data_IF_675819503617
#
_entry.id   IF_675819503617
#
_cell.length_a   1.000
_cell.length_b   1.000
_cell.length_c   1.000
_cell.angle_alpha   90.00
_cell.angle_beta   90.00
_cell.angle_gamma   90.00
#
_symmetry.space_group_name_H-M   'P 1'
#
loop_
_entity.id
_entity.type
_entity.pdbx_description
1 polymer ?
#
# COMPACT_ATOMS: atom_id res chain seq x y z
N UNK A 1 2.31 -34.37 22.19
CA UNK A 1 2.13 -33.52 22.27
C UNK A 1 1.92 -32.59 20.76
N UNK A 2 1.40 -32.66 20.49
CA UNK A 2 0.83 -32.14 18.94
C UNK A 2 0.38 -30.60 19.78
N UNK A 3 1.22 -29.59 19.38
CA UNK A 3 1.06 -28.09 19.29
C UNK A 3 0.11 -27.50 18.47
N UNK A 4 -1.12 -28.02 18.50
CA UNK A 4 -2.55 -27.40 17.53
C UNK A 4 -2.23 -25.96 17.80
N UNK A 5 -1.36 -24.64 16.85
CA UNK A 5 -1.76 -23.69 16.98
C UNK A 5 -3.03 -23.66 16.25
N UNK A 6 -4.10 -23.59 16.98
CA UNK A 6 -5.40 -23.04 16.62
C UNK A 6 -5.24 -22.19 15.11
N UNK A 7 -5.38 -21.72 14.15
CA UNK A 7 -5.80 -20.92 13.10
C UNK A 7 -6.27 -20.27 13.82
N UNK A 8 -5.67 -19.11 13.42
CA UNK A 8 -6.61 -17.61 13.92
C UNK A 8 -7.93 -17.43 12.89
N UNK A 9 -8.79 -17.13 13.35
CA UNK A 9 -9.84 -17.25 12.55
C UNK A 9 -11.08 -15.96 12.96
N UNK A 10 -11.30 -15.05 12.29
CA UNK A 10 -12.40 -13.89 12.45
C UNK A 10 -13.64 -14.30 11.77
N UNK A 11 -14.73 -14.43 12.07
CA UNK A 11 -16.15 -14.25 11.06
C UNK A 11 -16.29 -13.03 10.20
N UNK A 12 -16.70 -12.85 9.28
CA UNK A 12 -16.79 -11.91 8.35
C UNK A 12 -17.11 -10.97 8.48
N UNK A 13 -18.36 -11.14 9.35
CA UNK A 13 -20.03 -10.16 9.89
C UNK A 13 -19.47 -9.23 11.08
N UNK A 14 -18.59 -9.78 11.75
CA UNK A 14 -18.14 -9.00 12.95
C UNK A 14 -17.07 -8.18 12.48
N UNK A 15 -15.87 -8.39 11.23
CA UNK A 15 -15.00 -7.91 10.70
C UNK A 15 -15.62 -6.60 9.46
N UNK A 16 -16.62 -7.39 8.98
CA UNK A 16 -17.53 -6.17 8.02
C UNK A 16 -17.98 -5.37 9.19
N UNK A 17 -18.72 -5.24 10.35
CA UNK A 17 -19.29 -4.76 11.26
C UNK A 17 -18.04 -3.46 11.63
N UNK A 18 -16.94 -3.93 11.91
CA UNK A 18 -15.82 -3.07 12.58
C UNK A 18 -15.62 -2.14 11.48
N UNK A 19 -15.05 -2.83 10.32
CA UNK A 19 -14.72 -1.94 9.17
C UNK A 19 -15.57 -0.94 8.54
N UNK A 20 -16.96 -1.54 8.53
CA UNK A 20 -17.96 -0.31 8.71
C UNK A 20 -17.96 1.56 9.61
N UNK A 21 -18.04 0.71 10.56
CA UNK A 21 -17.64 1.66 11.90
C UNK A 21 -16.16 2.78 11.45
N UNK A 22 -15.24 2.04 11.44
CA UNK A 22 -14.08 2.91 10.79
C UNK A 22 -14.10 3.71 9.44
N UNK A 23 -14.46 3.19 8.78
CA UNK A 23 -15.24 3.89 7.39
C UNK A 23 -15.87 5.15 7.56
N UNK A 24 -16.58 5.21 8.43
CA UNK A 24 -17.64 6.19 9.46
C UNK A 24 -16.73 7.07 10.02
N UNK A 25 -15.70 6.81 10.49
CA UNK A 25 -14.14 7.52 11.84
C UNK A 25 -15.47 7.18 13.38
N UNK A 26 -16.01 6.26 12.83
CA UNK A 26 -16.87 5.91 14.37
C UNK A 26 -16.33 5.28 15.76
N UNK A 27 -15.88 6.41 16.31
CA UNK A 27 -14.88 5.60 17.91
C UNK A 27 -14.87 4.63 18.47
N UNK A 28 -16.27 4.06 18.36
CA UNK A 28 -16.78 2.42 18.59
C UNK A 28 -16.50 1.48 17.93
N UNK A 29 -15.47 1.76 16.57
CA UNK A 29 -14.73 0.78 15.87
C UNK A 29 -13.60 0.20 17.05
N UNK A 30 -13.08 1.14 17.86
CA UNK A 30 -11.85 0.66 18.26
C UNK A 30 -12.27 -0.26 19.62
N UNK A 31 -13.49 -0.38 20.27
CA UNK A 31 -14.13 -1.27 20.85
C UNK A 31 -14.59 -2.47 20.13
N UNK A 32 -15.27 -2.15 19.23
CA UNK A 32 -16.00 -3.66 18.30
C UNK A 32 -14.53 -4.42 17.63
N UNK A 33 -13.28 -3.79 17.39
CA UNK A 33 -12.38 -4.57 17.24
C UNK A 33 -11.44 -5.57 18.34
N UNK A 34 -11.75 -4.86 19.45
CA UNK A 34 -11.02 -5.49 20.98
C UNK A 34 -11.79 -6.58 21.12
N UNK A 35 -13.23 -6.20 21.02
CA UNK A 35 -14.21 -7.61 21.05
C UNK A 35 -14.65 -8.62 19.91
N UNK A 36 -13.57 -8.86 18.78
CA UNK A 36 -13.31 -9.52 17.78
C UNK A 36 -12.60 -10.84 18.85
N UNK A 37 -11.62 -10.77 19.95
CA UNK A 37 -11.14 -11.59 20.62
C UNK A 37 -9.87 -12.04 19.51
N UNK A 38 -8.78 -12.84 20.53
CA UNK A 38 -7.34 -13.41 19.55
C UNK A 38 -6.34 -11.98 19.16
N UNK A 39 -5.69 -12.27 19.15
CA UNK A 39 -4.64 -11.47 18.29
C UNK A 39 -4.31 -10.33 17.72
N UNK A 40 -5.39 -11.03 16.40
CA UNK A 40 -5.97 -9.58 15.23
C UNK A 40 -6.79 -8.73 16.42
N UNK A 41 -7.62 -9.14 16.84
CA UNK A 41 -8.66 -7.88 17.72
C UNK A 41 -7.64 -6.75 18.08
N UNK A 42 -6.65 -7.07 19.18
CA UNK A 42 -5.99 -6.08 19.97
C UNK A 42 -5.47 -5.34 18.55
N UNK A 43 -4.53 -5.69 17.43
CA UNK A 43 -3.63 -5.65 16.36
C UNK A 43 -5.35 -3.84 15.55
N UNK A 44 -6.43 -4.39 15.23
CA UNK A 44 -6.96 -3.69 15.02
C UNK A 44 -8.48 -3.03 15.63
N UNK A 45 -8.14 -2.77 16.99
CA UNK A 45 -8.32 -1.87 17.69
C UNK A 45 -7.45 -1.06 17.61
N UNK A 46 -6.18 -0.94 17.91
CA UNK A 46 -5.26 0.05 17.48
C UNK A 46 -5.09 0.42 16.01
N UNK A 47 -5.32 -0.40 15.29
CA UNK A 47 -5.32 0.35 13.90
C UNK A 47 -6.49 0.63 13.39
N UNK A 48 -7.28 0.83 13.98
CA UNK A 48 -9.21 1.74 14.08
C UNK A 48 -8.95 2.94 14.87
N UNK A 49 -8.30 2.98 16.16
CA UNK A 49 -8.22 4.08 16.85
C UNK A 49 -6.83 4.70 15.58
N UNK A 50 -5.89 4.53 15.14
CA UNK A 50 -4.80 5.21 14.19
C UNK A 50 -5.34 5.76 12.73
N UNK A 51 -6.43 4.86 12.28
CA UNK A 51 -7.53 5.19 11.21
C UNK A 51 -7.95 6.16 10.85
N UNK A 52 -8.85 6.71 12.30
CA UNK A 52 -9.72 7.57 12.27
C UNK A 52 -9.20 9.07 13.09
N UNK A 53 -7.92 8.56 13.68
CA UNK A 53 -6.87 9.78 14.07
C UNK A 53 -6.81 10.65 13.22
N UNK A 54 -6.26 11.73 13.32
CA UNK A 54 -5.06 13.09 11.83
C UNK A 54 -4.09 12.74 12.54
N UNK A 55 -3.48 11.80 11.79
CA UNK A 55 -1.44 11.98 12.28
C UNK A 55 -1.08 12.06 10.49
N UNK A 56 -0.70 12.72 9.90
CA UNK A 56 -0.09 13.25 8.91
C UNK A 56 1.22 14.50 9.23
N UNK A 57 1.30 14.73 10.21
CA UNK A 57 2.32 15.64 10.21
C UNK A 57 3.68 15.47 10.00
N UNK A 58 4.76 15.75 8.91
CA UNK A 58 5.98 15.35 8.70
C UNK A 58 6.74 16.75 8.45
N UNK A 59 8.06 16.21 8.64
CA UNK A 59 8.85 17.50 8.36
C UNK A 59 9.98 16.65 7.42
N UNK A 60 10.27 15.82 7.40
CA UNK A 60 10.93 14.78 7.10
C UNK A 60 9.83 14.54 4.97
N UNK A 61 10.84 13.83 4.30
CA UNK A 61 10.66 13.25 2.70
C UNK A 61 10.12 12.58 2.15
N UNK A 62 8.75 12.33 2.42
CA UNK A 62 8.15 10.90 1.74
C UNK A 62 7.86 10.82 0.83
N UNK A 63 8.72 9.61 -0.46
CA UNK A 63 8.61 9.50 -1.35
C UNK A 63 7.45 7.99 -1.86
N UNK A 64 6.54 7.90 -2.49
CA UNK A 64 6.14 6.42 -3.15
C UNK A 64 6.40 6.01 -4.42
N UNK A 65 6.92 5.13 -4.48
CA UNK A 65 7.14 3.86 -5.76
C UNK A 65 5.47 3.24 -5.86
N UNK A 66 5.21 3.52 -7.22
CA UNK A 66 4.23 3.07 -7.43
C UNK A 66 3.69 2.13 -8.72
N UNK A 67 2.72 2.07 -9.36
CA UNK A 67 2.33 1.11 -10.58
C UNK A 67 1.21 0.74 -10.32
N UNK A 68 1.37 -0.27 -11.87
CA UNK A 68 0.48 -1.58 -11.51
C UNK A 68 1.44 -3.20 -11.39
N UNK A 69 0.63 -4.15 -10.74
CA UNK A 69 1.41 -5.01 -10.59
C UNK A 69 2.68 -5.80 -11.82
N UNK A 70 4.16 -6.26 -11.05
CA UNK A 70 4.75 -6.66 -11.43
C UNK A 70 5.70 -5.28 -12.43
N UNK A 71 5.57 -4.11 -12.51
CA UNK A 71 5.64 -2.81 -12.59
C UNK A 71 7.60 -2.71 -11.89
N UNK A 72 7.75 -3.01 -11.51
CA UNK A 72 9.22 -3.71 -10.52
C UNK A 72 9.73 -2.93 -9.67
N UNK A 73 8.31 -2.09 -8.84
CA UNK A 73 8.23 -1.62 -7.38
C UNK A 73 9.22 -2.05 -6.59
N UNK A 74 9.26 -3.17 -6.47
CA UNK A 74 10.27 -3.69 -4.96
C UNK A 74 11.69 -4.07 -5.48
N UNK A 75 11.92 -4.19 -7.10
CA UNK A 75 13.54 -3.77 -7.24
C UNK A 75 13.60 -2.37 -7.19
N UNK A 76 13.24 -1.61 -7.48
CA UNK A 76 13.80 0.00 -7.26
C UNK A 76 13.39 0.77 -5.97
N UNK A 77 12.52 0.22 -5.46
CA UNK A 77 12.72 0.46 -3.62
C UNK A 77 13.96 -0.18 -2.96
N UNK A 78 14.37 -1.51 -3.13
CA UNK A 78 14.68 -2.30 -2.43
C UNK A 78 15.81 -3.32 -2.83
N UNK A 79 15.61 -3.28 -4.43
CA UNK A 79 16.61 -4.63 -4.80
C UNK A 79 17.37 -5.80 -4.11
N UNK A 80 15.88 -6.01 -3.72
CA UNK A 80 16.37 -7.66 -2.87
C UNK A 80 17.30 -8.64 -3.38
N UNK A 81 16.69 -9.09 -4.62
CA UNK A 81 17.36 -9.64 -6.11
C UNK A 81 19.26 -9.50 -5.93
N UNK A 82 19.71 -8.25 -5.63
CA UNK A 82 20.96 -7.61 -5.93
C UNK A 82 20.82 -7.30 -7.44
N UNK A 83 20.03 -6.86 -8.42
CA UNK A 83 19.97 -7.09 -9.65
C UNK A 83 21.45 -5.54 -9.76
N UNK A 84 22.63 -6.34 -11.11
CA UNK A 84 23.36 -5.35 -11.30
C UNK A 84 23.01 -4.36 -12.25
N UNK A 85 23.17 -2.95 -11.55
CA UNK A 85 23.25 -1.73 -12.43
C UNK A 85 21.88 -0.87 -11.83
N UNK A 86 20.77 -2.09 -10.65
CA UNK A 86 19.19 -1.34 -10.05
C UNK A 86 20.42 -0.45 -9.06
N UNK A 87 19.86 0.29 -8.82
CA UNK A 87 20.74 0.94 -7.23
C UNK A 87 19.11 1.45 -6.41
N UNK A 88 18.73 0.37 -5.19
CA UNK A 88 17.58 0.80 -4.94
C UNK A 88 17.39 2.04 -3.58
N UNK A 89 16.50 2.79 -4.18
CA UNK A 89 16.40 4.17 -4.11
C UNK A 89 16.42 4.52 -2.02
N UNK A 90 16.03 3.79 -1.93
CA UNK A 90 16.42 3.77 -0.06
C UNK A 90 18.13 3.91 0.37
N UNK A 91 18.68 3.55 -0.42
CA UNK A 91 20.16 4.28 -0.85
C UNK A 91 20.58 5.24 -1.45
N UNK A 92 20.08 4.93 -2.23
CA UNK A 92 20.15 6.48 -3.26
C UNK A 92 19.97 8.08 -2.47
N UNK A 93 18.45 7.90 -1.56
CA UNK A 93 18.59 8.82 -0.37
C UNK A 93 19.04 8.80 0.46
N UNK A 94 20.04 8.14 1.00
CA UNK A 94 20.82 7.72 1.90
C UNK A 94 22.22 8.51 1.53
N UNK A 95 22.87 8.20 0.28
CA UNK A 95 23.72 9.04 -0.40
C UNK A 95 23.21 10.24 -0.95
N UNK A 96 22.33 10.91 -0.86
CA UNK A 96 21.91 12.45 -1.09
C UNK A 96 21.74 12.82 0.68
N UNK A 97 22.27 12.23 1.53
CA UNK A 97 22.02 12.92 3.00
C UNK A 97 20.97 12.39 4.03
N UNK A 98 19.88 11.52 3.27
CA UNK A 98 19.02 11.66 4.61
C UNK A 98 19.21 10.27 5.27
N UNK A 99 18.96 10.32 6.36
CA UNK A 99 18.14 8.74 6.89
C UNK A 99 17.09 8.40 6.37
N UNK A 100 17.09 7.05 5.72
CA UNK A 100 16.14 6.69 5.05
C UNK A 100 15.49 5.16 5.53
N UNK A 101 14.17 5.20 5.78
CA UNK A 101 13.56 4.43 5.86
C UNK A 101 12.48 3.74 4.84
N UNK A 102 12.56 2.38 4.43
CA UNK A 102 11.98 1.63 3.53
C UNK A 102 10.95 1.06 4.09
N UNK A 103 9.79 0.85 2.72
CA UNK A 103 8.37 0.51 3.27
C UNK A 103 7.83 -0.13 2.69
N UNK A 104 7.33 -1.01 3.07
CA UNK A 104 6.47 -1.82 1.87
C UNK A 104 4.80 -2.14 2.66
N UNK A 105 4.29 -1.98 1.60
CA UNK A 105 2.92 -1.78 1.67
C UNK A 105 1.82 -3.33 0.39
N UNK A 106 1.17 -3.58 1.25
CA UNK A 106 0.34 -4.09 2.64
C UNK A 106 1.73 -4.67 3.46
N UNK A 107 1.91 -4.42 4.61
CA UNK A 107 2.65 -5.33 5.51
C UNK A 107 2.30 -6.11 5.72
N UNK A 108 2.72 -7.86 5.29
CA UNK A 108 1.48 -8.98 5.52
C UNK A 108 2.13 -9.41 7.02
N UNK A 109 3.46 -9.31 7.16
CA UNK A 109 3.69 -9.67 8.93
C UNK A 109 2.81 -9.04 10.12
N UNK A 110 1.75 -8.54 9.48
CA UNK A 110 1.08 -7.56 10.82
C UNK A 110 -1.01 -8.52 10.62
N UNK A 111 -0.97 -8.76 11.51
CA UNK A 111 -2.56 -9.43 11.42
C UNK A 111 -3.55 -8.98 10.95
N UNK A 112 -3.66 -7.70 10.73
CA UNK A 112 -4.26 -6.96 9.26
C UNK A 112 -3.65 -7.59 8.12
N UNK A 113 -2.41 -7.51 7.97
CA UNK A 113 -1.66 -8.19 6.39
C UNK A 113 -2.22 -9.68 6.25
N UNK A 114 -2.23 -10.68 7.30
CA UNK A 114 -2.82 -12.12 7.15
C UNK A 114 -4.12 -12.00 6.88
N UNK A 115 -4.85 -11.52 7.22
CA UNK A 115 -6.50 -11.00 7.23
C UNK A 115 -6.44 -10.40 5.08
N UNK A 116 -5.68 -9.85 4.40
CA UNK A 116 -5.86 -9.34 3.64
C UNK A 116 -5.13 -10.50 2.82
N UNK A 117 -4.53 -11.07 3.20
CA UNK A 117 -4.00 -12.22 2.36
C UNK A 117 -5.47 -13.73 2.85
N UNK A 118 -5.89 -13.56 3.48
CA UNK A 118 -6.94 -14.48 3.33
C UNK A 118 -8.24 -14.30 2.87
N UNK A 119 -8.26 -12.75 2.55
CA UNK A 119 -9.26 -12.13 1.40
C UNK A 119 -8.74 -12.04 0.16
N UNK A 120 -7.77 -12.40 0.18
CA UNK A 120 -7.18 -12.58 -1.81
C UNK A 120 -6.97 -13.95 -1.76
N UNK A 121 -7.35 -14.94 -1.00
CA UNK A 121 -7.36 -16.67 -1.22
C UNK A 121 -6.15 -16.79 -1.15
N UNK A 122 -4.82 -16.26 -0.70
CA UNK A 122 -3.52 -16.18 -0.25
C UNK A 122 -3.65 -17.17 1.35
N UNK A 123 -2.68 -18.36 1.65
CA UNK A 123 -2.64 -19.18 2.33
C UNK A 123 -2.06 -17.92 3.54
N UNK A 124 -2.40 -18.02 4.80
CA UNK A 124 -2.09 -17.24 5.70
C UNK A 124 -2.13 -17.86 7.48
N UNK A 125 -1.22 -17.04 8.43
CA UNK A 125 -1.62 -17.22 10.02
C UNK A 125 -3.02 -17.39 10.17
N UNK A 126 -3.77 -16.06 9.63
CA UNK A 126 -5.67 -15.86 10.28
C UNK A 126 -6.31 -15.82 9.07
N UNK A 127 -7.20 -16.31 9.44
CA UNK A 127 -8.32 -16.55 8.32
C UNK A 127 -9.76 -16.20 8.58
N UNK A 128 -10.32 -15.09 7.53
CA UNK A 128 -11.97 -14.69 7.51
C UNK A 128 -12.68 -16.07 6.91
N UNK A 129 -13.49 -16.07 7.65
CA UNK A 129 -14.65 -17.33 8.05
C UNK A 129 -15.89 -16.46 7.14
N UNK A 130 -16.31 -16.73 6.16
CA UNK A 130 -17.66 -16.27 5.50
C UNK A 130 -17.00 -15.46 3.95
N UNK A 131 -17.80 -14.38 3.76
CA UNK A 131 -17.39 -13.85 2.54
C UNK A 131 -17.42 -12.60 3.24
N UNK A 132 -16.71 -11.74 3.05
CA UNK A 132 -16.22 -10.07 3.07
C UNK A 132 -16.48 -9.54 2.30
N UNK A 133 -17.85 -8.77 1.42
CA UNK A 133 -17.85 -7.65 0.86
C UNK A 133 -16.90 -6.74 0.34
N UNK A 134 -16.36 -6.85 -1.67
CA UNK A 134 -15.75 -5.79 -2.04
C UNK A 134 -15.79 -4.42 -1.73
N UNK A 135 -17.11 -4.25 -1.32
CA UNK A 135 -17.14 -2.91 -1.05
C UNK A 135 -17.33 -2.26 0.03
N UNK A 136 -16.65 -2.73 0.98
CA UNK A 136 -16.18 -2.83 2.28
C UNK A 136 -14.06 -3.12 2.67
N UNK A 137 -14.00 -4.46 2.27
CA UNK A 137 -12.53 -5.11 2.59
C UNK A 137 -12.04 -4.01 2.05
N UNK A 138 -11.92 -2.64 1.34
CA UNK A 138 -10.58 -1.92 0.79
C UNK A 138 -10.63 -1.14 2.41
N UNK A 139 -11.36 -1.50 3.47
CA UNK A 139 -10.43 -0.49 4.69
C UNK A 139 -9.99 -1.45 5.20
N UNK A 140 -9.40 -2.90 4.90
CA UNK A 140 -8.50 -3.71 5.80
C UNK A 140 -7.29 -3.23 5.14
N UNK A 141 -6.94 -2.67 4.35
CA UNK A 141 -6.01 -2.01 4.11
C UNK A 141 -5.50 -0.43 4.29
N UNK A 142 -6.63 0.22 4.80
CA UNK A 142 -6.30 1.31 4.94
C UNK A 142 -6.30 0.97 6.79
N UNK A 143 -6.24 -0.34 7.66
CA UNK A 143 -5.94 -0.32 8.41
C UNK A 143 -4.95 -0.66 8.81
N UNK A 144 -4.14 -1.46 8.31
CA UNK A 144 -2.78 -2.17 7.77
C UNK A 144 -1.73 -0.65 7.78
N UNK A 145 -2.59 0.15 6.61
CA UNK A 145 -1.52 0.79 6.37
C UNK A 145 -1.59 2.51 7.27
N UNK A 146 -2.52 2.49 8.56
CA UNK A 146 -2.94 3.18 9.69
C UNK A 146 -1.55 2.75 10.52
N UNK A 147 -1.16 1.58 10.77
CA UNK A 147 -0.61 0.85 11.82
C UNK A 147 1.17 1.18 11.27
N UNK A 148 1.25 1.21 9.83
CA UNK A 148 2.68 1.56 9.13
C UNK A 148 2.65 3.18 8.94
N UNK A 149 1.86 3.91 9.25
CA UNK A 149 2.01 5.70 9.03
C UNK A 149 1.96 6.14 10.34
N UNK A 150 2.04 5.45 11.42
CA UNK A 150 1.76 6.33 12.85
C UNK A 150 3.59 5.93 12.83
N UNK A 151 4.07 4.73 12.63
CA UNK A 151 5.76 4.89 12.89
C UNK A 151 6.66 5.67 11.53
N UNK A 152 5.99 5.97 10.26
CA UNK A 152 6.41 6.74 9.16
C UNK A 152 6.37 7.77 9.58
N UNK A 153 5.33 8.31 10.07
CA UNK A 153 5.23 9.77 10.62
C UNK A 153 6.34 9.81 11.61
N UNK A 154 6.37 9.56 12.70
CA UNK A 154 7.32 9.35 13.89
C UNK A 154 8.71 9.77 13.24
N UNK A 155 9.45 8.89 11.92
CA UNK A 155 10.12 8.93 11.51
C UNK A 155 10.37 10.57 11.03
N UNK A 156 9.64 10.78 10.18
CA UNK A 156 9.52 11.70 9.69
C UNK A 156 9.28 12.83 10.50
N UNK A 157 9.48 13.47 11.54
CA UNK A 157 9.31 14.25 12.58
C UNK A 157 10.78 15.24 12.51
N UNK A 158 11.53 14.40 11.88
CA UNK A 158 13.36 14.93 11.64
C UNK A 158 13.42 15.46 9.94
N UNK A 159 13.60 16.53 9.92
CA UNK A 159 13.51 17.12 8.93
C UNK A 159 14.77 16.04 7.66
N UNK A 160 15.39 16.18 8.28
CA UNK A 160 16.49 14.99 7.90
C UNK A 160 16.73 13.19 6.99
N UNK A 161 15.06 12.90 7.86
CA UNK A 161 14.87 12.07 7.77
C UNK A 161 14.01 11.54 6.15
N UNK A 162 13.94 10.60 5.99
CA UNK A 162 13.16 10.10 4.62
C UNK A 162 12.46 8.80 4.36
N UNK A 163 11.14 8.15 3.73
CA UNK A 163 10.54 7.18 3.54
C UNK A 163 10.31 7.04 2.34
N UNK A 164 10.69 6.12 1.72
CA UNK A 164 10.23 5.48 0.62
C UNK A 164 9.36 4.56 0.67
N UNK A 165 8.29 4.51 0.11
CA UNK A 165 7.14 3.41 0.36
C UNK A 165 7.10 2.80 -0.73
N UNK A 166 6.81 1.72 -0.85
CA UNK A 166 6.53 -0.01 -2.09
C UNK A 166 4.97 0.57 -2.11
N UNK A 167 4.07 1.19 -2.91
CA UNK A 167 3.00 1.25 -2.55
C UNK A 167 2.49 2.38 -1.18
N UNK A 168 1.24 3.30 -1.86
CA UNK A 168 0.87 3.72 -0.65
C UNK A 168 -1.00 3.88 -0.59
N UNK A 169 -1.37 5.25 0.04
CA UNK A 169 -2.84 5.26 -0.36
C UNK A 169 -3.47 4.84 -2.13
N UNK A 170 -2.21 5.82 -3.00
CA UNK A 170 -3.00 5.20 -3.80
C UNK A 170 -2.88 4.08 -4.81
N UNK A 171 -2.84 3.19 -4.10
CA UNK A 171 -2.48 1.85 -4.47
C UNK A 171 -4.45 1.26 -4.26
N UNK A 172 -4.46 1.47 -3.03
CA UNK A 172 -5.97 1.22 -2.70
C UNK A 172 -6.89 1.60 -3.52
N UNK A 173 -6.45 3.18 -3.88
CA UNK A 173 -7.65 3.58 -4.57
C UNK A 173 -7.83 2.88 -6.16
N UNK A 174 -6.35 3.04 -6.64
CA UNK A 174 -6.42 2.14 -8.03
C UNK A 174 -6.94 0.47 -8.17
N UNK A 175 -6.47 0.06 -7.11
CA UNK A 175 -7.04 -1.32 -7.35
C UNK A 175 -8.85 -1.41 -6.99
N UNK A 176 -9.24 -0.57 -5.80
CA UNK A 176 -10.66 -1.47 -5.03
C UNK A 176 -11.50 -0.30 -6.20
N UNK A 177 -11.16 0.85 -6.74
CA UNK A 177 -12.35 1.76 -7.52
C UNK A 177 -12.78 0.75 -8.78
N UNK A 178 -11.34 -0.01 -9.07
CA UNK A 178 -11.80 -0.83 -10.61
C UNK A 178 -12.96 -2.05 -9.97
N UNK A 179 -13.12 -2.05 -8.56
CA UNK A 179 -14.42 -3.18 -8.10
C UNK A 179 -15.56 -2.35 -7.59
N UNK A 180 -15.46 -1.20 -8.11
CA UNK A 180 -17.02 -0.62 -7.76
C UNK A 180 -16.94 0.24 -6.60
N UNK A 181 -15.87 0.64 -6.08
CA UNK A 181 -15.69 1.09 -4.79
C UNK A 181 -15.47 2.81 -5.03
N UNK A 182 -16.31 3.44 -4.21
CA UNK A 182 -16.26 5.45 -4.64
C UNK A 182 -14.91 5.93 -4.64
N UNK A 183 -14.46 6.37 -5.17
CA UNK A 183 -12.55 6.93 -4.61
C UNK A 183 -13.26 8.07 -3.51
N UNK A 184 -14.08 8.51 -3.05
CA UNK A 184 -14.51 9.25 -1.91
C UNK A 184 -14.40 8.55 -1.18
N UNK A 185 -14.82 7.46 -0.60
CA UNK A 185 -14.71 6.79 0.41
C UNK A 185 -13.50 6.24 0.74
N UNK A 186 -12.80 6.13 -0.19
CA UNK A 186 -11.44 5.42 0.36
C UNK A 186 -10.67 6.62 0.82
N UNK A 187 -10.76 8.20 -0.13
CA UNK A 187 -9.90 9.38 0.66
C UNK A 187 -10.52 9.52 2.07
N UNK A 188 -12.14 9.82 2.26
CA UNK A 188 -12.69 10.23 3.49
C UNK A 188 -11.84 9.12 4.64
N UNK A 189 -11.41 7.88 4.74
CA UNK A 189 -10.45 7.34 5.02
C UNK A 189 -9.16 8.23 5.40
N UNK A 190 -8.20 7.42 4.32
CA UNK A 190 -6.81 7.91 3.99
C UNK A 190 -6.24 8.70 4.25
N UNK A 191 -7.12 9.80 3.39
CA UNK A 191 -6.93 11.26 4.05
C UNK A 191 -6.06 12.07 4.78
N UNK A 192 -6.50 11.12 6.12
CA UNK A 192 -5.59 11.49 7.09
C UNK A 192 -3.99 10.85 7.57
N UNK A 193 -3.81 9.99 6.51
CA UNK A 193 -2.32 9.40 6.24
C UNK A 193 -1.69 10.95 6.02
N UNK A 194 -0.17 10.59 5.86
CA UNK A 194 0.83 10.97 5.49
C UNK A 194 0.79 11.23 4.26
N UNK A 195 0.77 12.51 3.55
CA UNK A 195 0.58 12.33 1.70
C UNK A 195 1.93 12.50 1.49
N UNK A 196 2.17 11.79 0.17
CA UNK A 196 3.57 11.72 -0.28
C UNK A 196 4.55 12.78 -1.01
N UNK A 197 5.28 13.26 -1.17
CA UNK A 197 6.13 14.62 -1.62
C UNK A 197 5.94 14.61 -3.14
N UNK A 198 6.55 13.06 -3.60
CA UNK A 198 6.25 12.57 -4.71
C UNK A 198 6.18 11.20 -4.88
N UNK A 199 5.42 11.01 -6.13
CA UNK A 199 4.97 9.73 -6.60
C UNK A 199 5.61 9.49 -7.85
N UNK A 200 6.75 8.43 -7.59
CA UNK A 200 7.58 7.57 -8.89
C UNK A 200 6.74 6.61 -9.62
N UNK A 201 5.60 7.00 -10.35
CA UNK A 201 5.06 6.24 -10.81
C UNK A 201 5.58 4.99 -11.88
N UNK A 202 5.97 3.83 -11.81
CA UNK A 202 6.38 2.91 -13.05
C UNK A 202 5.53 2.68 -13.99
N UNK A 203 5.54 3.12 -15.04
CA UNK A 203 4.16 2.88 -16.05
C UNK A 203 4.70 1.68 -16.74
N UNK A 204 4.24 0.66 -16.64
CA UNK A 204 4.36 -0.72 -17.52
C UNK A 204 2.90 -0.86 -18.38
N UNK A 205 3.20 -1.06 -19.36
CA UNK A 205 1.89 -1.81 -20.34
C UNK A 205 0.98 -3.16 -19.28
N UNK A 206 -0.20 -3.00 -19.55
CA UNK A 206 -1.14 -3.77 -18.90
C UNK A 206 -0.76 -5.28 -19.89
N UNK A 207 -0.75 -5.40 -20.36
CA UNK A 207 -0.70 -6.99 -21.29
C UNK A 207 1.09 -7.58 -20.93
N UNK A 208 1.90 -6.81 -21.56
CA UNK A 208 3.74 -6.86 -20.19
C UNK A 208 3.50 -7.04 -19.16
N UNK A 209 2.92 -6.90 -18.06
CA UNK A 209 2.07 -6.77 -16.39
C UNK A 209 1.82 -8.40 -16.46
N UNK A 210 0.81 -8.86 -17.30
CA UNK A 210 -0.20 -9.97 -16.95
C UNK A 210 0.85 -10.99 -17.50
N UNK A 211 1.59 -10.75 -18.96
CA UNK A 211 2.46 -11.67 -19.27
C UNK A 211 3.68 -12.35 -18.04
N UNK A 212 4.11 -11.53 -17.46
CA UNK A 212 4.87 -11.44 -16.24
C UNK A 212 4.37 -12.02 -15.29
N UNK A 213 3.22 -12.15 -14.72
CA UNK A 213 2.47 -12.74 -14.09
C UNK A 213 2.17 -14.21 -14.15
N UNK A 214 1.76 -14.54 -15.66
CA UNK A 214 1.63 -15.74 -15.87
C UNK A 214 0.06 -15.71 -15.64
N UNK A 215 -0.43 -17.09 -16.38
CA UNK A 215 -2.07 -17.45 -17.17
C UNK A 215 -2.43 -17.27 -18.61
N UNK A 216 -3.41 -17.88 -18.25
CA UNK A 216 -4.16 -18.28 -19.73
C UNK A 216 -5.96 -18.57 -19.93
N UNK A 217 -6.29 -17.35 -21.12
CA UNK A 217 -7.64 -17.75 -21.04
C UNK A 217 -8.26 -16.53 -20.39
N UNK A 218 -9.22 -16.68 -19.55
CA UNK A 218 -10.16 -15.59 -19.23
C UNK A 218 -9.51 -15.24 -18.06
N UNK A 219 -8.21 -15.57 -17.04
CA UNK A 219 -7.55 -15.68 -15.94
C UNK A 219 -7.09 -14.46 -16.64
N UNK A 220 -6.17 -14.42 -17.44
CA UNK A 220 -5.37 -13.59 -18.35
C UNK A 220 -6.46 -12.14 -18.94
N UNK A 221 -7.33 -12.39 -19.23
CA UNK A 221 -8.09 -10.80 -19.68
C UNK A 221 -9.13 -10.18 -18.47
N UNK A 222 -9.29 -11.26 -17.44
CA UNK A 222 -9.80 -10.45 -16.47
C UNK A 222 -8.69 -9.71 -15.55
N UNK A 223 -7.24 -10.10 -15.66
CA UNK A 223 -6.26 -9.54 -15.00
C UNK A 223 -5.88 -8.19 -16.07
N UNK A 224 -5.69 -8.70 -16.69
CA UNK A 224 -5.74 -7.10 -17.93
C UNK A 224 -6.43 -6.02 -17.72
N UNK A 225 -7.94 -6.59 -18.03
CA UNK A 225 -8.51 -5.53 -17.58
C UNK A 225 -8.70 -4.61 -16.11
N UNK A 226 -8.41 -5.53 -15.04
CA UNK A 226 -8.04 -5.12 -13.94
C UNK A 226 -6.56 -4.08 -13.88
N UNK A 227 -5.66 -4.35 -14.55
CA UNK A 227 -4.57 -3.33 -14.42
C UNK A 227 -4.60 -2.14 -14.99
N UNK A 228 -5.43 -2.63 -16.44
CA UNK A 228 -5.73 -1.20 -17.28
C UNK A 228 -6.51 -0.51 -16.58
N UNK A 229 -7.29 -0.73 -15.98
CA UNK A 229 -8.18 0.08 -14.80
C UNK A 229 -7.23 1.07 -13.65
N UNK A 230 -6.50 -0.05 -13.24
CA UNK A 230 -5.55 0.43 -12.18
C UNK A 230 -4.35 1.84 -12.92
N UNK A 231 -4.20 1.21 -14.05
CA UNK A 231 -3.04 2.50 -14.55
C UNK A 231 -3.89 3.24 -15.07
N UNK A 232 -4.88 3.36 -15.26
CA UNK A 232 -5.87 4.69 -15.46
C UNK A 232 -5.89 5.33 -14.43
N UNK A 233 -6.46 4.84 -13.29
CA UNK A 233 -5.99 5.79 -11.60
C UNK A 233 -4.94 6.47 -11.49
N UNK A 234 -3.67 5.13 -11.55
CA UNK A 234 -1.95 5.50 -11.10
C UNK A 234 -2.12 7.24 -12.08
N UNK A 235 -2.70 6.51 -13.57
CA UNK A 235 -2.06 7.64 -14.90
C UNK A 235 -2.52 9.43 -14.12
N UNK A 236 -3.75 9.44 -13.13
CA UNK A 236 -4.36 11.18 -12.78
C UNK A 236 -3.85 10.84 -11.04
N UNK A 237 -2.99 10.87 -10.43
CA UNK A 237 -2.69 10.82 -9.06
C UNK A 237 -3.01 12.01 -8.58
N UNK A 238 -2.33 13.11 -9.70
CA UNK A 238 -2.95 14.30 -9.38
C UNK A 238 -4.08 15.27 -8.94
N UNK A 239 -5.00 14.30 -9.42
CA UNK A 239 -6.26 14.63 -9.44
C UNK A 239 -6.84 14.20 -8.10
N UNK A 240 -6.09 12.90 -7.43
CA UNK A 240 -6.55 12.42 -6.12
C UNK A 240 -5.26 12.90 -4.61
N UNK A 241 -4.59 13.21 -5.11
CA UNK A 241 -3.12 13.80 -4.58
C UNK A 241 -2.74 15.34 -4.85
N UNK A 242 -3.86 16.64 -4.21
CA UNK A 242 -3.39 17.59 -4.80
C UNK A 242 -2.31 17.87 -3.96
N UNK A 243 -0.79 18.66 -4.43
CA UNK A 243 0.06 18.84 -3.52
C UNK A 243 1.89 17.91 -3.49
N UNK A 244 1.04 16.68 -4.46
CA UNK A 244 2.21 15.76 -4.32
C UNK A 244 2.71 16.01 -5.97
N UNK A 245 3.66 15.57 -6.08
CA UNK A 245 4.72 15.54 -7.21
C UNK A 245 3.94 14.43 -7.95
N UNK A 246 4.60 14.56 -9.35
CA UNK A 246 4.08 12.70 -9.88
C UNK A 246 4.84 12.91 -11.23
N UNK A 247 6.01 11.99 -10.86
CA UNK A 247 6.91 11.50 -12.05
C UNK A 247 6.75 10.34 -12.86
N UNK A 248 6.50 9.94 -13.91
CA UNK A 248 6.17 8.49 -14.92
C UNK A 248 7.30 8.62 -14.99
N UNK A 249 7.77 7.18 -15.51
CA UNK A 249 9.44 6.39 -15.81
C UNK A 249 8.39 4.96 -16.43
N UNK A 250 9.22 4.96 -17.37
CA UNK A 250 9.08 3.90 -18.74
C UNK A 250 9.48 2.52 -17.95
N UNK A 251 8.52 1.74 -17.70
CA UNK A 251 8.99 0.80 -16.67
C UNK A 251 9.22 -0.46 -17.74
N UNK A 252 8.75 -0.81 -18.95
CA UNK A 252 8.84 -1.40 -19.85
C UNK A 252 10.69 -1.38 -20.21
N UNK A 253 11.50 -0.85 -19.69
CA UNK A 253 12.82 -0.79 -20.13
C UNK A 253 13.68 -2.05 -19.20
N UNK A 254 14.88 -2.17 -19.36
CA UNK A 254 15.95 -2.93 -18.60
C UNK A 254 15.79 -2.31 -17.19
N UNK A 255 15.82 -3.14 -16.29
CA UNK A 255 15.94 -2.65 -14.55
C UNK A 255 16.95 -1.28 -14.89
N UNK A 256 18.04 -1.43 -15.02
CA UNK A 256 19.35 -0.47 -14.80
C UNK A 256 18.76 0.90 -15.07
N UNK A 257 17.84 1.26 -16.45
CA UNK A 257 17.73 2.12 -17.44
C UNK A 257 16.90 2.62 -16.69
N UNK A 258 15.95 1.99 -15.99
CA UNK A 258 14.96 2.29 -15.24
C UNK A 258 15.27 3.33 -13.79
N UNK A 259 15.90 2.68 -13.19
CA UNK A 259 17.05 2.67 -12.04
C UNK A 259 17.74 4.16 -12.15
N UNK A 260 17.96 4.17 -13.36
CA UNK A 260 18.48 5.81 -13.39
C UNK A 260 17.84 6.71 -14.03
N UNK A 261 16.62 6.50 -14.71
CA UNK A 261 15.60 7.37 -14.60
C UNK A 261 14.85 7.88 -13.49
N UNK A 262 14.74 6.68 -12.30
CA UNK A 262 13.94 7.37 -11.17
C UNK A 262 14.73 8.15 -10.22
N UNK A 263 16.56 7.64 -10.75
CA UNK A 263 17.52 8.59 -9.86
C UNK A 263 17.19 9.83 -10.05
N UNK A 264 17.63 9.77 -11.22
CA UNK A 264 17.26 11.45 -12.21
C UNK A 264 15.95 11.96 -12.03
N UNK A 265 14.77 11.78 -12.02
CA UNK A 265 13.47 12.13 -11.24
C UNK A 265 13.65 12.31 -9.87
N UNK A 266 14.14 11.93 -8.84
CA UNK A 266 14.36 11.86 -7.44
C UNK A 266 15.43 13.44 -7.65
N UNK A 267 16.22 13.75 -8.41
CA UNK A 267 17.56 14.03 -8.10
C UNK A 267 16.31 15.96 -8.58
N UNK A 268 16.06 15.79 -9.82
CA UNK A 268 15.25 16.62 -10.26
C UNK A 268 13.98 17.51 -9.55
N UNK A 269 13.61 16.23 -8.56
CA UNK A 269 12.75 16.99 -8.16
C UNK A 269 12.98 18.02 -6.87
N UNK A 270 14.29 17.16 -6.07
CA UNK A 270 15.21 17.62 -4.24
C UNK A 270 15.71 19.16 -5.05
N UNK A 271 15.78 19.08 -6.13
CA UNK A 271 16.69 21.01 -6.41
C UNK A 271 15.62 21.64 -6.89
N UNK A 272 14.16 21.57 -6.50
CA UNK A 272 12.90 22.58 -7.14
C UNK A 272 12.65 23.59 -5.45
#
# INVERSE_FOLDING_TARGET
MENMTSICRIDADSLEHVLGLVERGDPRAVGAAADLGARPGVELSLASSLAISDVRRKSGLFIVVTGIDKSGKETHVFNPTHLPGVRPLVKVLSELGYETMGVHQPEYDLQSGQLIRSYLGLRGDCEISGKLPASIAWVLWSLNRALVNYPAVTWLSDGTRAVVAKRWSESNLAYHVTQGVDPARILSVESRFMQPDLFLVLDLDPDAATRRIGGIGDSFESRRQLLSAAREILGNLERYFPGSNVIRVDASRDPASVSRDLERGVREFLHR
#
